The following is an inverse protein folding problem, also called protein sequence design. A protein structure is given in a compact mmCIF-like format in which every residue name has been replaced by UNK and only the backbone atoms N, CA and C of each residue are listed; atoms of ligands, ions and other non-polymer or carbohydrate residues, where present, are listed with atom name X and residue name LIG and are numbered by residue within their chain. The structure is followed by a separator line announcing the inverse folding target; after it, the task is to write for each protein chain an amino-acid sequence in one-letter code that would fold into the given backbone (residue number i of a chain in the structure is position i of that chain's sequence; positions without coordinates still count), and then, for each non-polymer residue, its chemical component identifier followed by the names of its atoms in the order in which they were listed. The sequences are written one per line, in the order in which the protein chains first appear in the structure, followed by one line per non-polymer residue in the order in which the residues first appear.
data_IF_707975754541
#
_entry.id   IF_707975754541
#
_cell.length_a   1.000
_cell.length_b   1.000
_cell.length_c   1.000
_cell.angle_alpha   90.00
_cell.angle_beta   90.00
_cell.angle_gamma   90.00
#
_symmetry.space_group_name_H-M   'P 1'
#
loop_
_entity.id
_entity.type
_entity.pdbx_description
1 polymer ?
#
# COMPACT_ATOMS: atom_id res chain seq x y z
N UNK A 1 -10.70 -19.17 15.17
CA UNK A 1 -9.22 -19.85 15.19
C UNK A 1 -8.10 -19.56 15.78
N UNK A 2 -6.63 -20.04 16.11
CA UNK A 2 -6.03 -18.99 16.03
C UNK A 2 -5.06 -18.64 15.49
N UNK A 3 -4.75 -17.84 14.81
CA UNK A 3 -3.58 -17.25 13.90
C UNK A 3 -2.82 -16.67 14.13
N UNK A 4 -1.67 -16.92 14.01
CA UNK A 4 -0.45 -16.46 13.66
C UNK A 4 -0.33 -15.84 12.85
N UNK A 5 0.40 -13.91 12.31
CA UNK A 5 0.92 -13.40 11.68
C UNK A 5 2.32 -13.01 11.84
N UNK A 6 3.12 -12.89 10.64
CA UNK A 6 4.56 -12.56 10.99
C UNK A 6 4.54 -11.53 9.74
N UNK A 7 4.95 -10.76 10.16
CA UNK A 7 5.44 -9.35 9.72
C UNK A 7 7.35 -8.92 9.21
N UNK A 8 7.38 -8.31 7.74
CA UNK A 8 9.04 -7.95 8.04
C UNK A 8 8.78 -6.41 8.34
N UNK A 9 7.62 -5.88 8.24
CA UNK A 9 7.72 -4.36 8.88
C UNK A 9 6.79 -3.75 10.15
N UNK A 10 7.06 -2.96 10.62
CA UNK A 10 6.17 -2.11 11.96
C UNK A 10 5.07 -1.97 11.44
N UNK A 11 3.79 -1.89 11.74
CA UNK A 11 2.77 -2.22 11.78
C UNK A 11 1.95 -0.42 11.61
N UNK A 12 3.30 0.35 11.46
CA UNK A 12 2.78 1.62 11.10
C UNK A 12 4.22 2.23 10.47
N UNK A 13 3.89 3.15 9.31
CA UNK A 13 4.98 3.46 8.09
C UNK A 13 5.06 3.24 7.15
N UNK A 14 4.46 1.79 6.82
CA UNK A 14 4.80 1.09 5.37
C UNK A 14 2.89 0.25 5.27
N UNK A 15 2.74 0.23 3.92
CA UNK A 15 1.55 -0.45 3.17
C UNK A 15 1.57 -1.97 4.03
N UNK A 16 2.39 -2.72 3.64
CA UNK A 16 2.39 -3.58 4.56
C UNK A 16 1.85 -3.74 5.98
N UNK A 17 2.39 -2.76 6.75
CA UNK A 17 2.33 -2.83 7.97
C UNK A 17 0.83 -2.11 8.14
N UNK A 18 0.41 -1.73 7.78
CA UNK A 18 -0.86 -1.19 8.06
C UNK A 18 -1.86 -2.52 7.18
N UNK A 19 -1.68 -2.76 6.69
CA UNK A 19 -2.34 -3.74 5.25
C UNK A 19 -2.35 -5.19 6.85
N UNK A 20 -1.42 -5.13 7.63
CA UNK A 20 -0.99 -6.50 8.40
C UNK A 20 -1.88 -6.08 9.92
N UNK A 21 -1.65 -4.90 9.73
CA UNK A 21 -2.79 -3.87 11.63
C UNK A 21 -4.13 -4.47 10.84
N UNK A 22 -4.36 -4.19 10.29
CA UNK A 22 -5.83 -4.15 9.55
C UNK A 22 -6.47 -5.26 9.54
N UNK A 23 -5.82 -6.12 8.47
CA UNK A 23 -6.22 -8.07 9.04
C UNK A 23 -5.92 -7.91 10.32
N UNK A 24 -4.88 -8.06 11.10
CA UNK A 24 -5.31 -8.61 12.15
C UNK A 24 -5.93 -8.52 13.09
N UNK A 25 -6.69 -6.99 12.80
CA UNK A 25 -7.71 -5.99 13.50
C UNK A 25 -9.52 -6.86 13.42
N UNK A 26 -9.48 -6.98 12.11
CA UNK A 26 -10.43 -7.14 11.28
C UNK A 26 -11.39 -8.98 11.62
N UNK A 27 -10.07 -9.51 11.16
CA UNK A 27 -10.14 -11.15 11.86
C UNK A 27 -10.25 -11.24 13.88
N UNK A 28 -9.62 -10.32 14.29
CA UNK A 28 -10.03 -10.32 15.50
C UNK A 28 -11.25 -9.98 16.13
N UNK A 29 -12.16 -8.88 14.98
CA UNK A 29 -13.50 -8.19 15.37
C UNK A 29 -14.85 -9.30 14.82
N UNK A 30 -14.39 -10.11 13.96
CA UNK A 30 -15.34 -11.82 13.59
C UNK A 30 -14.63 -12.53 14.88
N UNK A 31 -14.28 -12.12 16.05
CA UNK A 31 -13.88 -13.78 16.92
C UNK A 31 -12.36 -14.36 16.83
N UNK A 32 -12.14 -14.45 15.59
CA UNK A 32 -10.89 -14.97 16.01
C UNK A 32 -9.62 -14.38 16.70
N UNK A 33 -8.48 -15.67 17.37
CA UNK A 33 -7.54 -15.20 18.42
C UNK A 33 -6.50 -14.86 17.43
N UNK A 34 -6.21 -13.50 17.33
CA UNK A 34 -4.94 -13.18 16.67
C UNK A 34 -3.62 -12.65 17.51
N UNK A 35 -2.77 -12.98 16.91
CA UNK A 35 -1.46 -12.62 17.48
C UNK A 35 -0.41 -12.07 16.24
N UNK A 36 0.47 -11.09 16.47
CA UNK A 36 1.38 -10.74 15.36
C UNK A 36 2.64 -10.69 16.18
N UNK A 37 3.32 -11.10 14.97
CA UNK A 37 4.68 -10.87 15.38
C UNK A 37 5.47 -10.23 14.14
N UNK A 38 6.12 -8.91 14.35
CA UNK A 38 6.87 -8.32 13.94
C UNK A 38 7.96 -7.30 14.35
N UNK A 39 9.24 -6.90 13.06
CA UNK A 39 9.91 -5.73 13.93
C UNK A 39 9.57 -4.67 14.31
N UNK A 40 10.43 -3.85 15.36
CA UNK A 40 9.91 -2.50 15.77
C UNK A 40 11.11 -1.78 16.69
N UNK A 41 11.16 -0.60 16.45
CA UNK A 41 12.43 0.09 17.70
C UNK A 41 12.16 1.07 18.31
N UNK A 42 10.46 0.88 18.79
CA UNK A 42 10.26 2.07 19.68
C UNK A 42 9.30 1.34 20.53
N UNK A 43 8.18 1.86 21.61
CA UNK A 43 7.16 1.28 22.10
C UNK A 43 6.06 1.59 21.31
N UNK A 44 4.91 0.56 21.39
CA UNK A 44 3.69 0.70 20.56
C UNK A 44 2.98 0.73 21.30
N UNK A 45 1.75 1.44 20.99
CA UNK A 45 0.28 1.32 21.79
C UNK A 45 -0.09 0.23 21.66
N UNK A 46 -1.34 -0.64 22.83
CA UNK A 46 -1.61 -1.92 22.83
C UNK A 46 -2.88 -1.61 21.25
N UNK A 47 -2.95 -3.09 21.11
CA UNK A 47 -4.17 -3.37 19.89
C UNK A 47 -5.11 -4.43 20.80
N UNK A 48 -6.30 -4.30 19.65
CA UNK A 48 -7.27 -5.18 19.92
C UNK A 48 -6.86 -6.88 19.83
N UNK A 49 -5.52 -6.93 19.10
CA UNK A 49 -5.19 -8.88 19.15
C UNK A 49 -3.75 -8.42 19.91
N UNK A 50 -3.14 -9.75 20.37
CA UNK A 50 -2.11 -10.02 20.61
C UNK A 50 -0.77 -9.92 19.89
N UNK A 51 0.42 -8.83 20.62
CA UNK A 51 1.50 -8.66 20.10
C UNK A 51 2.50 -9.33 20.53
N UNK A 52 4.14 -9.17 19.42
CA UNK A 52 5.35 -9.68 19.62
C UNK A 52 5.85 -8.61 19.24
N UNK A 53 6.42 -7.65 19.32
CA UNK A 53 7.27 -7.15 18.56
C UNK A 53 9.11 -7.83 18.78
N UNK A 54 9.30 -7.75 17.68
CA UNK A 54 10.61 -8.22 17.65
C UNK A 54 11.93 -7.27 18.14
N UNK A 55 12.22 -6.58 18.90
CA UNK A 55 13.06 -5.36 19.31
C UNK A 55 14.08 -5.43 18.78
N UNK A 56 14.26 -4.21 17.38
CA UNK A 56 15.41 -3.77 16.85
C UNK A 56 16.22 -2.16 17.28
N UNK A 57 17.78 -2.65 17.40
CA UNK A 57 18.21 -1.05 17.50
C UNK A 57 17.64 -0.13 17.53
N UNK A 58 16.89 1.02 17.90
CA UNK A 58 16.40 2.25 17.39
C UNK A 58 17.58 3.38 18.23
N UNK A 59 17.05 4.80 17.82
CA UNK A 59 17.94 5.76 17.58
C UNK A 59 18.36 6.21 19.90
N UNK A 60 17.24 5.90 20.41
CA UNK A 60 16.92 5.90 21.94
C UNK A 60 16.83 4.78 23.03
N UNK A 61 16.60 2.85 22.15
CA UNK A 61 16.42 2.49 22.89
C UNK A 61 17.87 1.35 23.56
N UNK A 62 17.40 1.40 24.74
CA UNK A 62 18.37 0.32 25.48
C UNK A 62 18.09 -0.85 25.57
N UNK A 63 17.04 -1.20 25.58
CA UNK A 63 16.25 -2.86 25.77
C UNK A 63 16.08 -3.27 23.85
N UNK A 64 17.00 -3.80 23.06
CA UNK A 64 16.84 -4.74 21.81
C UNK A 64 17.16 -6.16 21.80
N UNK A 65 16.67 -6.77 21.44
CA UNK A 65 17.04 -8.35 20.86
C UNK A 65 17.83 -8.31 19.54
N UNK A 66 18.48 -7.26 18.74
CA UNK A 66 18.74 -7.12 17.47
C UNK A 66 19.69 -5.70 17.67
N UNK A 67 20.89 -5.90 17.70
CA UNK A 67 22.18 -4.59 17.51
C UNK A 67 22.09 -4.39 16.24
N UNK A 68 21.15 -3.55 15.33
CA UNK A 68 21.20 -2.64 14.48
C UNK A 68 19.77 -2.64 14.06
N UNK A 69 19.25 -1.63 13.03
CA UNK A 69 18.03 -0.82 12.93
C UNK A 69 16.93 -2.14 11.88
N UNK A 70 15.93 -2.66 11.96
CA UNK A 70 14.66 -3.00 11.11
C UNK A 70 15.56 -2.84 9.83
N UNK A 71 15.81 -3.84 8.93
CA UNK A 71 15.66 -4.02 7.33
C UNK A 71 14.56 -3.47 6.87
N UNK A 72 14.64 -2.76 5.46
CA UNK A 72 13.10 -2.50 4.88
C UNK A 72 13.51 -3.30 3.18
N UNK A 73 12.96 -2.63 2.45
CA UNK A 73 12.79 -3.39 0.83
C UNK A 73 13.13 -1.93 -0.11
N UNK A 74 12.78 -0.73 1.04
CA UNK A 74 13.19 0.48 0.29
C UNK A 74 13.59 1.52 1.45
N UNK A 75 12.90 2.16 1.85
CA UNK A 75 12.83 3.17 2.77
C UNK A 75 11.54 3.27 3.89
N UNK A 76 11.78 3.37 5.15
CA UNK A 76 10.62 3.57 6.11
C UNK A 76 10.88 4.75 6.99
N UNK A 77 9.59 5.22 7.64
CA UNK A 77 9.99 6.51 8.64
C UNK A 77 11.07 6.42 9.46
N UNK A 78 11.55 5.44 10.11
CA UNK A 78 11.82 4.95 11.34
C UNK A 78 13.07 4.07 11.10
N UNK A 79 13.66 3.68 9.45
CA UNK A 79 14.78 2.94 9.03
C UNK A 79 15.14 3.40 7.98
N UNK A 80 16.57 3.44 7.79
CA UNK A 80 17.08 3.54 6.48
C UNK A 80 17.97 1.99 5.86
N UNK A 81 18.34 1.31 6.81
CA UNK A 81 18.40 0.30 6.85
C UNK A 81 18.09 -0.54 5.50
N UNK A 82 18.25 -1.05 4.42
CA UNK A 82 17.73 -1.98 3.24
C UNK A 82 18.84 -3.44 3.93
N UNK A 83 17.15 -5.07 3.59
CA UNK A 83 17.73 -5.95 3.60
C UNK A 83 19.47 -5.89 2.16
N UNK A 84 19.34 -5.19 1.40
CA UNK A 84 20.83 -5.46 0.45
C UNK A 84 22.22 -4.59 1.18
N UNK A 85 21.79 -3.79 2.04
CA UNK A 85 22.52 -3.14 3.17
C UNK A 85 23.49 -4.02 4.01
N UNK A 86 22.45 -5.22 4.58
CA UNK A 86 23.07 -6.22 5.53
C UNK A 86 24.49 -7.31 5.00
N UNK A 87 24.89 -7.23 6.24
CA UNK A 87 26.64 -7.60 6.09
C UNK A 87 26.29 -9.19 6.25
N UNK A 88 27.01 -10.38 6.06
CA UNK A 88 26.62 -11.70 6.21
C UNK A 88 26.37 -12.09 7.30
N UNK A 89 26.88 -11.27 8.61
CA UNK A 89 26.20 -11.45 10.23
C UNK A 89 25.25 -10.79 10.76
N UNK A 90 24.84 -9.79 10.27
CA UNK A 90 23.18 -9.00 10.27
C UNK A 90 22.54 -9.46 9.60
N UNK A 91 22.73 -10.51 8.40
CA UNK A 91 21.21 -11.62 7.50
C UNK A 91 21.22 -12.25 8.47
N UNK A 92 22.46 -13.07 9.31
CA UNK A 92 21.98 -13.96 9.83
C UNK A 92 21.39 -13.77 10.95
N UNK A 93 21.83 -13.30 11.65
CA UNK A 93 21.04 -12.93 12.83
C UNK A 93 19.59 -12.10 12.62
N UNK A 94 19.46 -11.75 11.68
CA UNK A 94 18.21 -11.52 11.12
C UNK A 94 17.27 -12.68 10.99
N UNK A 95 17.73 -13.49 10.66
CA UNK A 95 17.12 -15.16 9.80
C UNK A 95 17.04 -15.63 11.10
N UNK A 96 17.70 -16.43 12.18
CA UNK A 96 17.79 -16.80 13.61
C UNK A 96 16.61 -15.93 14.21
N UNK A 97 16.46 -14.72 13.73
CA UNK A 97 15.57 -13.96 15.60
C UNK A 97 14.42 -14.24 14.63
N UNK A 98 14.02 -13.91 13.49
CA UNK A 98 12.84 -14.04 13.18
C UNK A 98 12.30 -15.47 12.84
N UNK A 99 13.24 -16.96 12.69
CA UNK A 99 12.96 -18.31 12.84
C UNK A 99 12.76 -18.67 14.58
N UNK A 100 13.43 -18.16 15.56
CA UNK A 100 13.64 -18.55 17.09
C UNK A 100 12.12 -17.46 16.98
N UNK A 101 11.78 -16.36 17.03
CA UNK A 101 10.65 -16.11 17.88
C UNK A 101 9.34 -16.50 17.23
N UNK A 102 9.63 -16.95 15.64
CA UNK A 102 7.82 -17.74 15.23
C UNK A 102 8.09 -19.03 15.60
N UNK A 103 9.26 -19.84 16.49
CA UNK A 103 8.90 -21.28 16.83
C UNK A 103 8.46 -21.13 18.13
N UNK A 104 8.76 -20.25 18.74
CA UNK A 104 8.75 -19.87 20.26
C UNK A 104 7.14 -19.35 20.33
N UNK A 105 6.58 -18.91 19.77
CA UNK A 105 5.34 -18.36 19.67
C UNK A 105 4.71 -18.95 18.98
N UNK A 106 4.74 -19.78 18.30
CA UNK A 106 4.26 -21.33 17.37
C UNK A 106 3.71 -22.14 18.68
N UNK A 107 4.80 -22.33 19.88
CA UNK A 107 4.66 -23.17 20.78
C UNK A 107 3.97 -22.80 21.73
N UNK A 108 4.17 -21.22 22.20
CA UNK A 108 3.43 -20.59 23.12
C UNK A 108 1.78 -20.73 22.93
N UNK A 109 1.48 -19.76 21.70
CA UNK A 109 0.22 -19.90 21.34
C UNK A 109 -0.85 -21.06 20.57
N UNK A 110 0.34 -21.68 19.92
CA UNK A 110 -0.33 -23.14 19.25
C UNK A 110 -1.71 -22.63 18.28
N UNK A 111 -0.97 -21.60 17.22
CA UNK A 111 -2.19 -21.32 16.35
C UNK A 111 -2.44 -22.44 15.43
N UNK A 112 -3.78 -22.32 14.63
CA UNK A 112 -4.13 -23.63 14.17
C UNK A 112 -3.32 -23.05 12.60
N UNK A 113 -3.12 -21.75 12.10
CA UNK A 113 -2.55 -21.44 10.78
C UNK A 113 -1.58 -20.22 10.95
N UNK A 114 -0.55 -20.53 10.85
CA UNK A 114 0.42 -19.14 9.78
C UNK A 114 0.04 -18.28 8.64
N UNK A 115 0.28 -16.71 8.94
CA UNK A 115 0.06 -15.86 7.79
C UNK A 115 1.67 -15.43 8.02
N UNK A 116 2.20 -15.43 6.67
CA UNK A 116 3.44 -14.66 6.60
C UNK A 116 3.33 -13.89 5.82
N UNK A 117 3.67 -12.31 5.99
CA UNK A 117 3.45 -11.78 4.96
C UNK A 117 4.77 -11.42 4.25
N UNK A 118 4.41 -10.84 3.00
CA UNK A 118 5.85 -10.99 1.73
C UNK A 118 6.32 -12.59 1.68
N UNK A 119 7.02 -12.86 0.49
CA UNK A 119 7.68 -14.25 -0.10
C UNK A 119 8.80 -13.47 0.36
N UNK A 120 9.31 -13.68 1.58
CA UNK A 120 10.80 -13.50 2.06
C UNK A 120 10.94 -14.23 3.50
N UNK A 121 11.74 -13.60 4.20
CA UNK A 121 12.20 -14.51 5.24
C UNK A 121 11.05 -15.29 6.32
N UNK A 122 9.71 -14.21 6.17
CA UNK A 122 8.76 -14.77 6.94
C UNK A 122 8.42 -16.18 6.67
N UNK A 123 7.79 -16.49 5.57
CA UNK A 123 7.55 -17.76 4.85
C UNK A 123 8.69 -19.10 5.51
N UNK A 124 9.71 -18.83 5.36
CA UNK A 124 10.53 -19.63 5.59
C UNK A 124 10.83 -19.76 6.93
N UNK A 125 10.48 -18.88 8.19
CA UNK A 125 9.75 -18.89 9.37
C UNK A 125 8.71 -19.69 9.95
N UNK A 126 8.07 -19.28 9.31
CA UNK A 126 6.53 -19.73 9.08
C UNK A 126 6.64 -21.75 9.05
N UNK A 127 7.92 -21.80 7.65
CA UNK A 127 7.52 -23.64 7.37
C UNK A 127 8.93 -24.09 8.81
N UNK A 128 9.57 -23.44 9.07
CA UNK A 128 10.47 -24.33 10.54
C UNK A 128 9.69 -24.62 11.55
N UNK A 129 8.27 -24.19 12.03
CA UNK A 129 7.52 -24.20 13.07
C UNK A 129 6.66 -25.90 12.43
N UNK A 130 7.09 -26.12 11.10
CA UNK A 130 5.86 -27.39 11.00
C UNK A 130 4.63 -27.72 10.72
N UNK A 131 3.96 -25.83 11.09
CA UNK A 131 2.46 -25.92 11.07
C UNK A 131 2.06 -25.30 9.85
N UNK A 132 0.54 -26.11 9.24
CA UNK A 132 0.78 -25.18 8.07
C UNK A 132 -0.08 -23.64 7.98
N UNK A 133 0.64 -22.88 6.94
CA UNK A 133 0.94 -21.57 6.65
C UNK A 133 1.04 -21.29 5.27
N UNK A 134 0.20 -19.73 5.33
CA UNK A 134 -0.14 -18.95 3.89
C UNK A 134 0.43 -18.12 3.79
N UNK A 135 1.02 -17.33 3.10
CA UNK A 135 1.71 -16.01 2.52
C UNK A 135 1.18 -15.18 2.01
N UNK A 136 1.54 -13.74 2.00
CA UNK A 136 0.74 -12.88 1.18
C UNK A 136 2.22 -12.00 0.59
N UNK A 137 1.88 -11.73 -1.01
CA UNK A 137 3.19 -11.04 -1.35
C UNK A 137 2.53 -9.48 -2.07
N UNK A 138 3.71 -8.73 -1.29
CA UNK A 138 3.24 -7.06 -1.81
C UNK A 138 3.69 -6.50 -2.71
N UNK A 139 4.69 -7.01 -3.19
CA UNK A 139 5.29 -6.58 -4.88
C UNK A 139 6.56 -5.99 -4.35
N UNK A 140 6.80 -5.54 -3.27
CA UNK A 140 8.11 -4.81 -2.99
C UNK A 140 8.98 -6.19 -2.48
N UNK A 141 8.68 -7.00 -1.96
CA UNK A 141 8.92 -8.66 -1.75
C UNK A 141 10.16 -9.21 -3.17
N UNK A 142 9.01 -8.80 -4.30
CA UNK A 142 9.26 -9.70 -5.28
C UNK A 142 10.67 -8.68 -6.11
N UNK A 143 10.51 -7.00 -5.99
CA UNK A 143 11.82 -6.57 -5.81
C UNK A 143 13.03 -7.15 -5.21
N UNK A 144 12.58 -7.02 -4.14
CA UNK A 144 13.77 -7.19 -3.33
C UNK A 144 14.40 -9.07 -3.80
N UNK A 145 13.51 -10.23 -4.20
CA UNK A 145 13.94 -11.03 -4.47
C UNK A 145 15.06 -10.80 -6.00
N UNK A 146 14.70 -10.14 -7.08
CA UNK A 146 14.85 -9.57 -8.39
C UNK A 146 16.68 -9.05 -7.49
N UNK A 147 16.65 -8.45 -6.92
CA UNK A 147 17.85 -7.13 -6.36
C UNK A 147 18.80 -8.24 -5.59
N UNK A 148 18.37 -9.05 -4.82
CA UNK A 148 19.38 -9.78 -4.11
C UNK A 148 19.27 -11.30 -4.12
N UNK A 149 20.14 -12.08 -4.23
CA UNK A 149 20.04 -13.61 -4.31
C UNK A 149 20.31 -14.11 -3.60
N UNK A 150 21.25 -13.23 -1.85
CA UNK A 150 21.72 -14.26 -1.18
C UNK A 150 20.39 -14.65 -0.32
N UNK A 151 19.16 -13.87 -0.63
CA UNK A 151 17.80 -14.39 0.11
C UNK A 151 17.23 -15.30 -0.68
N UNK A 152 17.23 -16.03 -1.84
CA UNK A 152 16.79 -16.94 -2.03
C UNK A 152 16.44 -18.36 -1.61
N UNK A 153 17.34 -18.61 -1.23
CA UNK A 153 17.39 -20.12 -1.14
C UNK A 153 16.36 -20.51 0.32
N UNK A 154 16.23 -19.22 1.32
CA UNK A 154 15.38 -19.02 2.35
C UNK A 154 13.69 -18.60 1.51
N UNK A 155 13.68 -17.32 0.53
CA UNK A 155 12.75 -17.07 -0.03
C UNK A 155 11.53 -17.98 -0.98
N UNK A 156 12.40 -19.15 -1.80
CA UNK A 156 11.96 -20.15 -2.59
C UNK A 156 11.52 -20.89 -1.80
N UNK A 157 12.13 -21.67 -0.67
CA UNK A 157 11.97 -22.59 0.41
C UNK A 157 10.41 -22.15 0.97
N UNK A 158 10.66 -20.89 1.99
CA UNK A 158 9.21 -20.45 2.43
C UNK A 158 8.43 -20.79 1.48
N UNK A 159 8.60 -19.88 0.25
CA UNK A 159 7.26 -19.79 -0.76
C UNK A 159 6.68 -21.38 -1.18
N UNK A 160 7.64 -22.29 -1.88
CA UNK A 160 7.30 -23.26 -2.47
C UNK A 160 6.37 -24.10 -1.43
N UNK A 161 6.95 -23.92 0.27
CA UNK A 161 6.16 -24.98 1.04
C UNK A 161 5.06 -24.54 1.61
N UNK A 162 4.06 -23.28 1.45
CA UNK A 162 2.90 -22.24 1.70
C UNK A 162 1.98 -23.53 1.02
N UNK A 163 0.93 -23.48 2.39
CA UNK A 163 -0.07 -24.17 1.76
C UNK A 163 -0.99 -23.38 0.39
N UNK A 164 -0.95 -22.10 0.47
CA UNK A 164 -1.21 -21.21 -0.51
C UNK A 164 -0.45 -19.92 -0.63
N UNK A 165 -0.77 -19.38 -1.63
CA UNK A 165 -0.04 -17.62 -1.52
C UNK A 165 -1.18 -16.57 -2.00
N UNK A 166 -1.15 -16.11 -1.29
CA UNK A 166 -1.97 -14.86 -1.97
C UNK A 166 -1.48 -13.48 -2.20
N UNK A 167 -2.03 -13.08 -3.67
CA UNK A 167 -1.38 -11.94 -4.45
C UNK A 167 -1.80 -10.69 -4.35
N UNK A 168 -1.63 -9.70 -4.30
CA UNK A 168 -2.87 -8.61 -4.47
C UNK A 168 -3.26 -7.95 -5.58
N UNK A 169 -2.61 -8.86 -6.60
CA UNK A 169 -3.41 -7.83 -8.32
C UNK A 169 -2.88 -9.15 -9.19
N UNK A 170 -3.52 -8.97 -10.66
CA UNK A 170 -2.76 -9.89 -11.42
C UNK A 170 -1.45 -9.68 -11.73
N UNK A 171 -0.90 -8.42 -12.29
CA UNK A 171 0.34 -8.48 -12.33
C UNK A 171 1.24 -8.83 -10.56
N UNK A 172 1.02 -8.89 -9.39
CA UNK A 172 1.80 -9.39 -8.61
C UNK A 172 1.62 -11.20 -8.81
N UNK A 173 0.71 -11.13 -9.43
CA UNK A 173 0.57 -13.13 -9.56
C UNK A 173 1.31 -13.59 -10.40
N UNK A 174 1.18 -13.15 -11.68
CA UNK A 174 2.08 -13.31 -13.11
C UNK A 174 3.57 -13.19 -12.39
N UNK A 175 3.84 -11.98 -11.57
CA UNK A 175 5.41 -12.30 -11.05
C UNK A 175 6.14 -13.13 -10.44
N UNK A 176 4.88 -13.44 -9.54
CA UNK A 176 4.83 -14.37 -8.20
C UNK A 176 5.08 -15.61 -8.57
N UNK A 177 4.45 -15.95 -10.16
CA UNK A 177 4.59 -17.16 -10.60
C UNK A 177 6.14 -17.53 -11.49
N UNK A 178 6.22 -16.59 -12.20
CA UNK A 178 7.84 -16.11 -12.88
C UNK A 178 8.78 -16.56 -12.02
N UNK A 179 8.82 -15.99 -10.92
CA UNK A 179 9.95 -15.71 -9.98
C UNK A 179 9.90 -16.92 -8.55
N UNK A 180 8.96 -17.70 -8.30
CA UNK A 180 9.20 -18.33 -7.29
C UNK A 180 9.14 -19.79 -7.91
N UNK A 181 8.09 -19.51 -9.40
CA UNK A 181 7.53 -21.13 -10.04
C UNK A 181 6.63 -21.94 -8.55
N UNK A 182 6.07 -21.04 -8.13
CA UNK A 182 4.43 -21.41 -7.27
C UNK A 182 3.48 -22.01 -8.36
N UNK A 183 2.70 -23.28 -8.03
CA UNK A 183 2.14 -23.79 -9.13
C UNK A 183 0.55 -22.55 -9.42
N UNK A 184 -0.07 -23.10 -10.29
CA UNK A 184 -1.31 -22.06 -9.83
C UNK A 184 -2.41 -22.27 -9.09
N UNK A 185 -2.61 -23.68 -8.84
CA UNK A 185 -3.76 -23.95 -7.94
C UNK A 185 -3.67 -23.13 -6.43
N UNK A 186 -2.12 -23.64 -6.18
CA UNK A 186 -1.89 -22.58 -4.40
C UNK A 186 -2.03 -21.43 -4.78
N UNK A 187 -1.81 -20.40 -6.10
CA UNK A 187 -1.86 -18.77 -5.71
C UNK A 187 -3.41 -18.58 -5.65
N UNK A 188 -3.65 -17.27 -5.47
CA UNK A 188 -5.21 -16.70 -4.80
C UNK A 188 -5.03 -15.39 -5.23
N UNK A 189 -5.70 -14.42 -5.63
CA UNK A 189 -5.73 -12.99 -5.58
C UNK A 189 -7.18 -12.69 -4.94
N UNK A 190 -6.54 -12.08 -3.93
CA UNK A 190 -6.89 -11.21 -3.11
C UNK A 190 -6.57 -9.79 -2.90
N UNK A 191 -7.70 -8.85 -3.53
CA UNK A 191 -7.45 -7.48 -3.20
C UNK A 191 -7.72 -7.17 -1.64
N UNK A 192 -7.15 -5.56 -1.69
CA UNK A 192 -6.52 -5.32 -0.33
C UNK A 192 -7.79 -4.70 0.03
N UNK A 193 -8.08 -4.71 1.39
CA UNK A 193 -9.16 -3.73 1.66
C UNK A 193 -8.96 -2.46 2.22
N UNK A 194 -9.75 -1.62 1.81
CA UNK A 194 -9.52 -0.14 2.73
C UNK A 194 -10.55 0.49 3.94
N UNK A 195 -10.24 1.49 4.89
CA UNK A 195 -11.12 1.66 5.59
C UNK A 195 -12.41 2.39 5.58
N UNK A 196 -13.66 1.41 5.39
CA UNK A 196 -14.92 1.71 4.90
C UNK A 196 -15.33 2.52 5.95
N UNK A 197 -15.13 2.59 7.13
CA UNK A 197 -15.25 3.51 8.29
C UNK A 197 -14.90 5.32 7.88
N UNK A 198 -14.02 5.40 7.76
CA UNK A 198 -13.04 6.48 7.47
C UNK A 198 -12.82 6.93 6.23
N UNK A 199 -12.94 6.12 4.83
CA UNK A 199 -12.55 6.90 3.52
C UNK A 199 -14.48 6.58 2.82
N UNK A 200 -15.15 7.23 2.60
CA UNK A 200 -16.48 7.52 2.27
C UNK A 200 -16.56 8.94 1.68
N UNK A 201 -17.96 9.07 1.39
CA UNK A 201 -18.49 10.31 0.46
C UNK A 201 -19.05 11.18 2.16
N UNK A 202 -18.30 12.27 1.36
CA UNK A 202 -18.61 13.36 2.76
C UNK A 202 -19.36 14.61 2.38
N UNK A 203 -20.40 15.50 2.78
CA UNK A 203 -21.21 17.31 1.99
C UNK A 203 -19.85 17.30 3.41
N UNK A 204 -18.91 18.14 2.44
CA UNK A 204 -17.43 18.91 3.16
C UNK A 204 -17.41 20.28 2.02
N UNK A 205 -17.34 21.39 2.51
CA UNK A 205 -17.51 22.68 1.61
C UNK A 205 -15.77 22.78 0.85
N UNK A 206 -15.61 22.72 -0.18
CA UNK A 206 -14.36 23.49 -1.02
C UNK A 206 -13.54 24.21 -0.20
N UNK A 207 -14.38 25.31 0.03
CA UNK A 207 -13.68 26.88 0.66
C UNK A 207 -12.98 26.49 1.68
N UNK A 208 -13.54 25.82 2.59
CA UNK A 208 -13.22 25.24 4.24
C UNK A 208 -12.30 24.96 3.92
N UNK A 209 -12.04 23.58 3.08
CA UNK A 209 -10.73 22.21 2.84
C UNK A 209 -9.86 23.33 2.88
N UNK A 210 -10.27 23.88 1.61
CA UNK A 210 -8.79 24.84 0.60
C UNK A 210 -8.39 26.14 1.99
N UNK A 211 -9.22 26.58 2.81
CA UNK A 211 -8.83 27.56 3.39
C UNK A 211 -7.32 26.86 4.50
N UNK A 212 -8.05 25.32 4.89
CA UNK A 212 -7.11 24.70 5.82
C UNK A 212 -5.80 24.87 5.40
N UNK A 213 -5.62 24.57 3.75
CA UNK A 213 -4.00 24.59 3.33
C UNK A 213 -3.67 25.63 2.43
N UNK A 214 -4.02 26.53 2.76
CA UNK A 214 -3.22 28.18 3.10
C UNK A 214 -4.32 28.63 1.49
N UNK A 215 -5.05 27.88 1.13
CA UNK A 215 -5.62 28.41 -0.28
C UNK A 215 -7.24 28.83 -0.43
N UNK A 216 -6.68 30.30 -0.48
CA UNK A 216 -8.15 31.20 -0.59
C UNK A 216 -8.68 31.14 -2.19
N UNK A 217 -8.60 30.97 -3.12
CA UNK A 217 -9.23 31.08 -4.14
C UNK A 217 -9.77 29.54 -4.61
N UNK A 218 -11.25 29.58 -4.75
CA UNK A 218 -11.99 28.31 -4.91
C UNK A 218 -12.07 28.49 -6.68
N UNK A 219 -11.40 26.99 -6.87
CA UNK A 219 -11.08 26.85 -8.27
C UNK A 219 -12.15 25.99 -8.67
N UNK A 220 -12.62 25.87 -10.55
CA UNK A 220 -13.98 25.48 -10.65
C UNK A 220 -13.66 24.23 -10.58
N UNK A 221 -12.29 23.39 -11.07
CA UNK A 221 -12.18 21.89 -11.00
C UNK A 221 -10.68 21.62 -9.76
N UNK A 222 -10.70 20.37 -9.10
CA UNK A 222 -9.57 20.19 -8.03
C UNK A 222 -9.13 18.91 -8.85
N UNK A 223 -7.76 19.01 -8.64
CA UNK A 223 -7.30 17.23 -8.92
C UNK A 223 -6.65 17.02 -7.77
N UNK A 224 -6.38 15.59 -7.73
CA UNK A 224 -5.61 15.48 -6.12
C UNK A 224 -4.45 14.23 -6.57
N UNK A 225 -3.41 14.72 -5.72
CA UNK A 225 -2.55 13.43 -5.88
C UNK A 225 -2.24 12.74 -3.97
N UNK A 226 -2.32 11.49 -3.84
CA UNK A 226 -1.85 11.31 -2.76
C UNK A 226 -0.53 10.04 -2.59
N UNK A 227 0.59 10.92 -2.24
CA UNK A 227 1.65 9.01 -1.84
C UNK A 227 2.79 9.95 -1.67
N UNK A 228 3.72 8.83 -1.60
CA UNK A 228 5.43 9.06 -1.44
C UNK A 228 5.63 9.89 -2.53
N UNK A 229 6.69 10.50 -2.31
CA UNK A 229 7.24 12.04 -3.64
C UNK A 229 8.79 10.78 -3.43
N UNK A 230 8.40 9.62 -5.10
CA UNK A 230 9.30 9.33 -5.12
C UNK A 230 9.28 8.80 -6.79
N UNK A 231 10.24 8.02 -7.05
CA UNK A 231 10.43 8.55 -8.51
C UNK A 231 9.32 7.28 -8.94
N UNK A 232 9.10 6.63 -8.43
CA UNK A 232 8.27 5.41 -9.04
C UNK A 232 6.49 5.82 -8.90
N UNK A 233 6.37 6.86 -8.26
CA UNK A 233 4.71 7.23 -8.34
C UNK A 233 4.81 8.70 -9.14
N UNK A 234 5.21 8.73 -10.11
CA UNK A 234 5.55 9.67 -11.43
C UNK A 234 4.88 11.47 -11.38
N UNK A 235 5.33 11.71 -9.65
CA UNK A 235 4.60 13.14 -9.71
C UNK A 235 5.34 13.94 -11.19
N UNK A 236 6.25 14.13 -11.27
CA UNK A 236 6.62 14.51 -12.11
C UNK A 236 6.07 14.63 -13.44
N UNK A 237 5.49 13.78 -13.59
CA UNK A 237 4.79 13.31 -15.11
C UNK A 237 3.44 14.13 -14.74
N UNK A 238 2.69 13.86 -13.56
CA UNK A 238 1.73 14.56 -13.17
C UNK A 238 1.76 16.25 -13.21
N UNK A 239 3.17 16.67 -13.15
CA UNK A 239 3.07 18.01 -13.09
C UNK A 239 3.80 18.90 -14.59
N UNK A 240 3.92 17.85 -15.59
CA UNK A 240 4.33 17.74 -17.09
C UNK A 240 2.46 17.95 -17.51
N UNK A 241 1.40 17.00 -17.12
CA UNK A 241 0.40 17.14 -17.36
C UNK A 241 -0.22 18.60 -17.03
N UNK A 242 -0.12 18.72 -16.07
CA UNK A 242 -0.54 20.30 -15.27
C UNK A 242 -0.11 20.82 -16.13
N UNK A 243 0.77 21.18 -17.32
CA UNK A 243 1.23 22.02 -17.84
C UNK A 243 0.12 22.25 -18.98
N UNK A 244 0.06 21.12 -19.64
CA UNK A 244 -0.93 20.94 -20.72
C UNK A 244 -2.56 21.31 -20.11
N UNK A 245 -2.88 20.60 -18.80
CA UNK A 245 -4.55 21.45 -18.99
C UNK A 245 -4.66 22.61 -18.46
N UNK A 246 -3.71 23.03 -17.44
CA UNK A 246 -3.77 24.74 -17.34
C UNK A 246 -3.75 25.63 -18.21
N UNK A 247 -3.08 24.92 -19.52
CA UNK A 247 -2.88 25.77 -20.90
C UNK A 247 -4.29 25.50 -21.68
N UNK A 248 -4.76 24.30 -21.73
CA UNK A 248 -5.91 24.23 -22.80
C UNK A 248 -6.99 24.54 -22.17
N UNK A 249 -7.26 24.24 -20.50
CA UNK A 249 -8.89 24.81 -19.80
C UNK A 249 -8.80 26.40 -19.75
N UNK A 250 -10.26 26.84 -20.25
CA UNK A 250 -9.82 28.32 -19.65
C UNK A 250 -10.20 28.24 -18.21
N UNK A 251 -11.02 27.18 -17.48
CA UNK A 251 -11.64 27.15 -16.30
C UNK A 251 -10.41 26.98 -15.22
N UNK A 252 -9.97 27.55 -14.17
CA UNK A 252 -9.17 27.67 -13.29
C UNK A 252 -9.09 26.11 -12.54
N UNK A 253 -8.32 25.62 -13.34
CA UNK A 253 -7.44 24.12 -12.11
C UNK A 253 -6.89 24.12 -11.22
N UNK A 254 -7.13 23.51 -10.06
CA UNK A 254 -6.10 23.39 -8.71
C UNK A 254 -5.59 22.02 -8.58
N UNK A 255 -4.52 22.02 -8.67
CA UNK A 255 -3.58 20.67 -8.41
C UNK A 255 -3.30 20.25 -7.12
N UNK A 256 -3.71 19.41 -6.53
CA UNK A 256 -3.38 19.29 -4.85
C UNK A 256 -2.64 18.06 -4.95
N UNK A 257 -1.17 18.65 -4.46
CA UNK A 257 -0.20 17.41 -4.11
C UNK A 257 0.02 17.05 -2.49
N UNK A 258 -0.59 15.62 -1.75
CA UNK A 258 -0.53 15.29 -0.52
C UNK A 258 0.89 14.01 -0.42
N UNK A 259 1.77 14.55 0.29
CA UNK A 259 2.53 13.72 0.25
C UNK A 259 4.18 14.13 0.31
N UNK A 260 5.16 13.06 1.06
CA UNK A 260 6.29 13.52 1.59
C UNK A 260 6.90 12.44 0.59
N UNK A 261 8.58 13.17 0.52
CA UNK A 261 9.93 12.11 0.13
C UNK A 261 10.96 12.69 -0.50
N UNK A 262 12.10 11.59 -1.36
CA UNK A 262 12.84 12.27 -1.28
C UNK A 262 13.26 13.34 -2.79
N UNK A 263 12.07 12.96 -3.21
CA UNK A 263 12.26 14.44 -4.28
C UNK A 263 11.46 15.22 -4.34
N UNK A 264 11.52 15.52 -3.11
CA UNK A 264 10.53 16.89 -2.72
C UNK A 264 10.55 18.06 -3.11
N UNK A 265 12.10 18.91 -3.06
CA UNK A 265 12.76 19.59 -3.68
C UNK A 265 12.53 19.88 -5.01
N UNK A 266 13.39 18.59 -5.58
CA UNK A 266 13.08 18.34 -7.39
C UNK A 266 11.93 18.52 -7.67
N UNK A 267 10.99 18.46 -7.44
CA UNK A 267 9.54 18.57 -7.79
C UNK A 267 8.78 20.29 -7.27
N UNK A 268 9.31 20.92 -6.79
CA UNK A 268 8.87 22.08 -6.46
C UNK A 268 10.13 22.93 -7.44
N UNK A 269 11.24 22.49 -7.87
CA UNK A 269 11.82 23.50 -8.86
C UNK A 269 11.42 22.88 -10.48
N UNK A 270 10.92 21.72 -10.63
CA UNK A 270 9.94 21.35 -12.02
C UNK A 270 9.17 22.31 -11.63
N UNK A 271 7.94 22.57 -11.11
CA UNK A 271 6.60 23.16 -10.58
C UNK A 271 7.08 24.80 -10.85
N UNK A 272 8.49 25.27 -10.97
CA UNK A 272 8.72 26.69 -10.58
C UNK A 272 9.27 26.85 -12.33
N UNK A 273 9.88 25.81 -12.97
CA UNK A 273 10.37 25.84 -14.01
C UNK A 273 9.18 25.75 -15.46
N UNK A 274 8.20 24.77 -15.13
CA UNK A 274 7.16 24.65 -15.90
C UNK A 274 6.20 26.16 -15.97
N UNK A 275 6.44 26.85 -14.64
CA UNK A 275 5.25 28.33 -14.73
C UNK A 275 3.52 27.38 -13.55
N UNK A 276 3.64 26.54 -12.99
CA UNK A 276 2.37 26.00 -12.49
C UNK A 276 2.33 26.96 -11.53
N UNK A 277 1.28 27.62 -11.56
CA UNK A 277 0.55 28.85 -10.63
C UNK A 277 -0.54 28.37 -9.55
N UNK A 278 -0.94 26.91 -9.77
CA UNK A 278 -2.31 26.38 -9.12
C UNK A 278 -2.01 24.97 -8.87
N UNK A 279 -0.65 24.86 -8.71
CA UNK A 279 -0.03 23.50 -8.14
C UNK A 279 0.71 23.42 -6.31
N UNK A 280 0.09 23.67 -5.79
CA UNK A 280 0.11 22.93 -4.40
C UNK A 280 0.49 21.49 -3.71
N UNK A 281 1.72 22.04 -3.01
CA UNK A 281 2.17 20.81 -2.40
C UNK A 281 1.72 20.95 -0.68
N UNK A 282 1.51 19.98 -0.33
CA UNK A 282 0.28 19.85 0.54
C UNK A 282 1.22 19.46 1.84
N UNK A 283 2.56 18.90 1.93
CA UNK A 283 2.89 17.87 2.48
C UNK A 283 2.58 16.56 2.87
N UNK A 284 3.18 16.52 4.01
CA UNK A 284 2.23 14.99 4.97
C UNK A 284 1.23 15.22 5.97
N UNK A 285 -0.07 15.36 4.61
CA UNK A 285 -1.58 15.28 5.25
C UNK A 285 -1.91 13.63 5.99
N UNK A 286 -2.73 13.59 7.23
CA UNK A 286 -3.21 12.58 8.24
C UNK A 286 -4.20 12.27 7.44
N UNK A 287 -5.06 11.10 7.87
CA UNK A 287 -6.33 10.59 7.09
C UNK A 287 -7.31 11.02 6.82
N UNK A 288 -7.79 11.95 7.84
CA UNK A 288 -9.23 12.81 7.60
C UNK A 288 -8.74 13.74 6.73
N UNK A 289 -7.38 14.40 6.88
CA UNK A 289 -7.27 15.17 5.40
C UNK A 289 -7.25 14.73 4.54
N UNK A 290 -6.91 13.66 4.19
CA UNK A 290 -6.85 13.24 3.08
C UNK A 290 -8.48 12.34 2.78
N UNK A 291 -8.81 12.06 3.11
CA UNK A 291 -10.45 12.25 2.85
C UNK A 291 -11.32 13.12 2.55
N UNK A 292 -10.66 14.21 3.23
CA UNK A 292 -11.52 15.36 2.63
C UNK A 292 -11.11 15.71 1.25
N UNK A 293 -9.55 15.71 1.30
CA UNK A 293 -9.35 15.82 -0.31
C UNK A 293 -9.98 15.37 -1.12
N UNK A 294 -9.81 13.84 -1.02
CA UNK A 294 -10.40 13.21 -2.07
C UNK A 294 -11.99 13.59 -2.64
N UNK A 295 -13.30 14.36 -1.34
CA UNK A 295 -14.11 14.22 -1.26
C UNK A 295 -14.10 15.87 -2.06
N UNK A 296 -13.30 16.75 -1.80
CA UNK A 296 -13.49 18.36 -2.55
C UNK A 296 -12.58 17.81 -4.18
N UNK A 297 -12.13 16.63 -4.48
CA UNK A 297 -11.34 16.17 -5.70
C UNK A 297 -12.68 16.10 -6.43
N UNK A 298 -12.16 16.81 -7.80
CA UNK A 298 -13.21 16.35 -9.43
C UNK A 298 -12.88 15.09 -9.99
N UNK A 299 -11.16 14.78 -9.45
CA UNK A 299 -10.35 13.49 -10.03
C UNK A 299 -9.42 13.25 -8.96
N UNK A 300 -8.80 12.39 -8.99
CA UNK A 300 -7.79 11.90 -8.18
C UNK A 300 -6.96 11.17 -9.27
N UNK A 301 -5.48 11.40 -9.45
CA UNK A 301 -4.73 10.52 -10.08
C UNK A 301 -3.62 9.63 -9.49
N UNK A 302 -3.07 8.53 -10.35
CA UNK A 302 -2.00 7.41 -10.02
C UNK A 302 -1.37 7.60 -10.72
N UNK A 303 -0.24 8.60 -11.44
CA UNK A 303 0.32 8.69 -12.65
C UNK A 303 1.85 7.49 -12.62
N UNK A 304 1.65 6.51 -11.61
CA UNK A 304 2.60 5.73 -10.62
C UNK A 304 3.25 4.70 -12.34
N UNK A 305 4.51 5.04 -11.85
CA UNK A 305 5.29 3.74 -13.15
C UNK A 305 5.81 2.56 -12.41
N UNK A 306 5.43 2.16 -11.29
CA UNK A 306 5.10 1.30 -10.38
C UNK A 306 4.11 1.10 -9.48
N UNK A 307 3.10 0.26 -9.27
CA UNK A 307 1.87 0.08 -8.19
C UNK A 307 1.75 -0.87 -8.05
N UNK A 308 1.82 -1.85 -7.39
CA UNK A 308 1.67 -2.98 -6.27
C UNK A 308 -0.21 -3.46 -6.90
N UNK A 309 -0.53 -2.50 -6.51
CA UNK A 309 -2.06 -2.62 -6.23
C UNK A 309 -2.79 -1.60 -6.37
N UNK A 310 -2.85 0.30 -5.64
CA UNK A 310 -3.13 1.15 -5.36
C UNK A 310 -4.22 1.43 -4.66
N UNK A 311 -3.92 1.33 -3.15
CA UNK A 311 -4.82 1.57 -2.63
C UNK A 311 -5.59 3.06 -2.63
N UNK A 312 -4.61 4.24 -2.71
CA UNK A 312 -4.71 5.56 -2.72
C UNK A 312 -5.74 5.84 -3.91
N UNK A 313 -5.96 4.49 -4.88
CA UNK A 313 -6.79 4.84 -5.96
C UNK A 313 -8.58 4.11 -5.46
N UNK A 314 -8.49 3.40 -4.85
CA UNK A 314 -9.42 2.94 -4.14
C UNK A 314 -10.16 3.65 -2.74
N UNK A 315 -9.37 4.08 -2.33
CA UNK A 315 -9.60 5.15 -1.31
C UNK A 315 -10.28 6.76 -1.73
N UNK A 316 -9.55 6.95 -2.78
CA UNK A 316 -10.79 7.99 -3.91
C UNK A 316 -11.78 7.72 -4.23
N UNK A 317 -11.93 6.56 -5.08
CA UNK A 317 -13.30 5.82 -5.47
C UNK A 317 -13.85 5.98 -4.33
N UNK A 318 -13.62 5.28 -3.45
CA UNK A 318 -14.41 5.48 -2.16
C UNK A 318 -14.88 6.56 -1.38
N UNK A 319 -14.43 7.58 -1.72
CA UNK A 319 -14.79 9.09 -1.44
C UNK A 319 -15.66 9.66 -2.58
N UNK A 320 -16.10 8.42 -3.71
CA UNK A 320 -16.79 9.06 -4.88
C UNK A 320 -16.08 9.45 -5.88
N UNK A 321 -14.49 9.51 -5.76
CA UNK A 321 -13.80 10.41 -6.83
C UNK A 321 -13.13 9.63 -7.63
N UNK A 322 -13.72 9.72 -8.83
CA UNK A 322 -13.31 8.97 -10.32
C UNK A 322 -11.67 9.18 -10.09
N UNK A 323 -10.82 8.38 -10.55
CA UNK A 323 -9.31 8.03 -10.94
C UNK A 323 -8.76 7.98 -12.31
N UNK A 324 -8.10 8.85 -12.84
CA UNK A 324 -6.97 8.49 -13.95
C UNK A 324 -5.45 8.28 -13.72
N UNK A 325 -5.48 6.54 -13.74
CA UNK A 325 -4.09 6.27 -13.25
C UNK A 325 -3.35 5.48 -14.71
N UNK A 326 -2.34 5.08 -14.34
CA UNK A 326 -1.44 4.40 -15.60
C UNK A 326 -1.84 3.34 -15.46
N UNK A 327 -1.75 2.27 -16.84
CA UNK A 327 -1.95 0.84 -17.13
C UNK A 327 -0.66 0.02 -16.57
N UNK A 328 -0.77 0.57 -15.37
CA UNK A 328 0.44 -0.33 -14.36
C UNK A 328 0.18 -0.84 -12.95
N UNK A 329 0.78 -2.23 -12.69
CA UNK A 329 0.41 -2.72 -11.53
C UNK A 329 -1.40 -3.44 -11.52
N UNK A 330 -1.39 -3.03 -10.47
CA UNK A 330 -2.68 -3.70 -9.67
C UNK A 330 -3.84 -2.63 -10.68
N UNK A 331 -3.57 -1.41 -10.91
CA UNK A 331 -4.69 -0.37 -11.41
C UNK A 331 -5.34 -0.55 -12.53
N UNK A 332 -5.05 -1.49 -13.44
CA UNK A 332 -5.73 -2.76 -14.55
C UNK A 332 -6.95 -3.34 -14.05
N UNK A 333 -6.52 -3.83 -12.85
CA UNK A 333 -7.35 -4.83 -12.56
C UNK A 333 -8.92 -4.26 -11.41
N UNK A 334 -8.86 -3.19 -11.45
CA UNK A 334 -9.71 -2.51 -11.49
C UNK A 334 -10.56 -1.42 -11.67
N UNK A 335 -9.48 0.22 -12.54
CA UNK A 335 -9.90 1.02 -13.41
C UNK A 335 -10.69 0.70 -14.42
N UNK A 336 -11.91 0.86 -14.62
CA UNK A 336 -12.52 1.20 -16.02
C UNK A 336 -13.04 2.00 -15.82
N UNK A 337 -13.82 1.81 -17.27
CA UNK A 337 -14.29 3.53 -18.19
C UNK A 337 -15.92 4.00 -17.37
N UNK A 338 -16.50 2.92 -16.27
CA UNK A 338 -17.46 3.58 -15.59
C UNK A 338 -17.00 4.62 -14.08
N UNK A 339 -15.85 4.49 -13.79
CA UNK A 339 -15.25 5.04 -12.57
C UNK A 339 -13.30 5.96 -13.03
N UNK A 340 -13.05 5.44 -13.98
CA UNK A 340 -12.02 6.51 -14.03
C UNK A 340 -11.44 6.30 -15.57
N UNK A 341 -9.95 6.20 -16.01
CA UNK A 341 -9.31 6.28 -17.29
C UNK A 341 -7.77 5.68 -16.58
N UNK A 342 -7.31 4.87 -17.75
CA UNK A 342 -6.32 4.66 -17.75
C UNK A 342 -5.17 4.73 -19.02
N UNK A 343 -3.88 5.73 -18.60
CA UNK A 343 -2.99 5.97 -19.74
C UNK A 343 -2.02 5.32 -19.35
N UNK A 344 -1.08 5.33 -21.07
CA UNK A 344 0.18 5.12 -20.37
C UNK A 344 1.28 5.08 -19.23
N UNK A 345 2.37 4.56 -19.24
CA UNK A 345 3.22 4.89 -18.38
C UNK A 345 4.15 6.06 -18.63
N UNK A 346 4.54 7.12 -18.57
CA UNK A 346 5.67 7.99 -19.10
C UNK A 346 4.56 9.27 -20.22
N UNK A 347 3.21 8.65 -19.70
CA UNK A 347 2.85 9.41 -21.24
C UNK A 347 1.99 11.12 -20.49
N UNK A 348 2.24 11.82 -20.41
CA UNK A 348 2.04 13.48 -19.71
C UNK A 348 1.20 13.85 -20.76
N UNK A 349 1.14 13.47 -22.11
CA UNK A 349 -0.23 14.25 -22.86
C UNK A 349 -1.63 13.24 -22.68
N UNK A 350 -1.32 12.24 -22.64
CA UNK A 350 -2.88 11.02 -22.77
C UNK A 350 -2.93 11.29 -21.05
N UNK A 351 -2.33 11.42 -19.87
CA UNK A 351 -2.79 11.96 -18.70
C UNK A 351 -3.50 12.96 -18.56
N UNK A 352 -3.37 14.18 -19.45
CA UNK A 352 -3.83 15.65 -19.18
C UNK A 352 -4.97 15.49 -20.02
N UNK A 353 -4.96 15.15 -21.28
CA UNK A 353 -6.37 14.63 -21.52
C UNK A 353 -7.24 13.77 -21.34
N UNK A 354 -7.35 12.73 -20.91
CA UNK A 354 -7.72 11.93 -19.66
C UNK A 354 -8.43 12.61 -18.30
N UNK A 355 -7.39 13.52 -17.96
CA UNK A 355 -7.79 14.54 -17.06
C UNK A 355 -9.22 15.42 -17.37
N UNK A 356 -8.54 16.34 -18.68
CA UNK A 356 -9.85 16.89 -19.46
C UNK A 356 -11.32 16.45 -19.67
N UNK A 357 -10.79 15.00 -19.60
CA UNK A 357 -12.03 14.40 -19.95
C UNK A 357 -13.25 13.83 -19.49
N UNK A 358 -12.43 13.77 -17.65
CA UNK A 358 -13.04 13.34 -16.87
C UNK A 358 -13.37 14.77 -16.16
N UNK A 359 -13.20 16.02 -15.90
CA UNK A 359 -13.09 17.27 -15.91
C UNK A 359 -14.60 17.68 -16.59
N UNK A 360 -14.51 17.68 -17.85
CA UNK A 360 -15.52 18.39 -18.41
C UNK A 360 -16.88 17.46 -18.63
N UNK A 361 -17.05 15.86 -18.14
CA UNK A 361 -17.79 15.05 -18.12
C UNK A 361 -19.63 15.79 -18.09
N UNK A 362 -20.17 15.39 -18.22
CA UNK A 362 -22.09 15.85 -18.14
C UNK A 362 -22.13 15.38 -16.66
N UNK A 363 -21.96 13.97 -16.79
CA UNK A 363 -22.43 12.83 -15.65
C UNK A 363 -21.97 12.77 -14.48
N UNK A 364 -21.19 13.60 -13.93
CA UNK A 364 -20.45 13.72 -13.33
C UNK A 364 -20.93 13.17 -11.72
N UNK A 365 -22.32 13.92 -11.25
CA UNK A 365 -22.66 13.27 -9.78
C UNK A 365 -23.08 11.63 -10.40
N UNK A 366 -23.87 11.44 -11.23
CA UNK A 366 -23.59 9.70 -11.52
C UNK A 366 -22.34 8.85 -11.75
N UNK A 367 -21.01 9.48 -11.81
CA UNK A 367 -19.64 9.09 -11.74
C UNK A 367 -19.44 8.69 -10.48
N UNK A 368 -19.63 10.36 -9.69
CA UNK A 368 -19.05 10.02 -8.57
C UNK A 368 -19.80 8.94 -7.10
N UNK A 369 -21.18 8.60 -7.84
CA UNK A 369 -21.98 7.34 -7.11
C UNK A 369 -21.49 5.99 -7.63
N UNK A 370 -21.45 6.16 -8.78
CA UNK A 370 -20.41 4.46 -9.38
C UNK A 370 -19.34 4.00 -8.59
N UNK A 371 -18.88 5.19 -8.40
CA UNK A 371 -17.13 5.03 -8.26
C UNK A 371 -17.15 4.79 -7.11
N UNK A 372 -18.18 5.12 -6.08
CA UNK A 372 -18.06 5.04 -4.88
C UNK A 372 -18.90 3.57 -4.40
N UNK A 373 -20.23 3.38 -5.12
CA UNK A 373 -20.32 1.95 -4.72
C UNK A 373 -19.51 0.55 -4.96
N UNK A 374 -18.62 0.98 -6.48
CA UNK A 374 -17.77 -0.12 -6.98
C UNK A 374 -16.87 -0.14 -5.77
N UNK A 375 -16.18 1.03 -5.20
CA UNK A 375 -15.43 0.62 -4.22
C UNK A 375 -15.57 -0.26 -3.05
N UNK A 376 -17.10 0.18 -2.48
CA UNK A 376 -17.74 -0.10 -1.20
C UNK A 376 -18.01 -1.76 -1.79
N UNK A 377 -18.45 -2.58 -2.89
CA UNK A 377 -18.90 -3.40 -2.71
C UNK A 377 -17.68 -4.22 -3.64
N UNK A 378 -16.40 -3.89 -3.87
CA UNK A 378 -14.99 -4.86 -4.26
C UNK A 378 -14.39 -4.85 -3.37
N UNK A 379 -14.19 -3.20 -2.44
CA UNK A 379 -12.65 -3.30 -1.84
C UNK A 379 -12.86 -3.29 -0.25
N UNK A 380 -13.62 -3.78 0.79
CA UNK A 380 -14.13 -3.75 1.42
C UNK A 380 -13.31 -4.71 2.52
N UNK A 381 -12.91 -4.23 3.80
CA UNK A 381 -12.65 -5.35 4.38
C UNK A 381 -13.21 -6.87 4.80
N UNK A 382 -14.31 -6.38 4.94
CA UNK A 382 -15.23 -7.75 5.10
C UNK A 382 -15.38 -8.68 3.92
N UNK A 383 -14.97 -7.99 2.82
CA UNK A 383 -14.98 -8.85 1.28
C UNK A 383 -13.54 -9.35 1.55
N UNK A 384 -12.49 -8.39 1.81
CA UNK A 384 -10.88 -9.03 2.29
C UNK A 384 -11.15 -10.00 2.96
N UNK A 385 -11.68 -10.01 4.11
CA UNK A 385 -11.53 -11.21 5.32
C UNK A 385 -12.62 -12.41 4.94
N UNK A 386 -13.38 -12.30 4.63
CA UNK A 386 -13.89 -13.75 3.67
C UNK A 386 -13.43 -14.38 2.82
N UNK A 387 -12.47 -13.98 1.82
CA UNK A 387 -12.00 -15.16 1.24
C UNK A 387 -10.59 -14.96 1.85
N UNK A 388 -9.75 -14.11 2.42
CA UNK A 388 -8.94 -15.40 3.59
C UNK A 388 -9.16 -16.00 4.50
N UNK A 389 -10.45 -15.56 4.74
CA UNK A 389 -11.02 -17.12 5.67
C UNK A 389 -11.08 -18.48 4.97
N UNK A 390 -12.07 -18.22 4.09
CA UNK A 390 -11.65 -19.33 2.77
C UNK A 390 -10.63 -19.84 2.48
N UNK A 391 -9.28 -19.03 2.11
CA UNK A 391 -8.29 -19.30 1.85
C UNK A 391 -7.52 -20.48 3.32
N UNK A 392 -7.85 -19.76 4.58
CA UNK A 392 -7.21 -20.39 5.58
C UNK A 392 -7.96 -21.66 5.53
N UNK A 393 -8.96 -21.69 5.80
CA UNK A 393 -9.85 -23.49 5.72
C UNK A 393 -9.60 -24.18 4.70
N UNK A 394 -9.33 -23.75 3.44
CA UNK A 394 -8.65 -24.66 2.43
C UNK A 394 -7.32 -25.26 3.03
N UNK A 395 -6.43 -24.31 3.20
CA UNK A 395 -5.23 -24.40 3.66
C UNK A 395 -4.69 -25.46 5.21
N UNK A 396 -5.93 -26.10 5.47
CA UNK A 396 -5.77 -26.73 6.97
C UNK A 396 -6.65 -28.02 6.42
N UNK A 397 -6.94 -28.45 5.01
CA UNK A 397 -7.19 -29.34 4.50
C UNK A 397 -6.48 -29.99 3.58
#
# INVERSE_FOLDING_TARGET
MKILIINHFPLEGSGSGVYTKNLAKELTEIGHKVKVIFPENRMVPLEIFKMRPIMFRGDNSKDYEIDFNFPCFTSHPRSNTTFYQLNKKQMRDYIDIMVRVTEEEAEKFKPDIIHAQHLWITPYAAQKTGLPYVATVHGTDLKGFKQDKRYHPYALKGAQNARRVITISKQVDRETKELYHIEDDKRKIVYNGYDTKLFKVKNVSRKEILEKFGINEIPAYIISFAGKLAHFKGVDILLKAAKIYEKQMKEKITTLIAGNGVLYEELKKLKDFLKLKRTFFLGHVNQDQLVDLYNIADVSTVPSRSEPFGLVAIEALACGTPVVGTNQGGLPDFINEDIGALVNVEDDIALAEAIINELIRPDKKERRNRAHEYAVNNFSWENTIKEVEKIYKEALF
#
